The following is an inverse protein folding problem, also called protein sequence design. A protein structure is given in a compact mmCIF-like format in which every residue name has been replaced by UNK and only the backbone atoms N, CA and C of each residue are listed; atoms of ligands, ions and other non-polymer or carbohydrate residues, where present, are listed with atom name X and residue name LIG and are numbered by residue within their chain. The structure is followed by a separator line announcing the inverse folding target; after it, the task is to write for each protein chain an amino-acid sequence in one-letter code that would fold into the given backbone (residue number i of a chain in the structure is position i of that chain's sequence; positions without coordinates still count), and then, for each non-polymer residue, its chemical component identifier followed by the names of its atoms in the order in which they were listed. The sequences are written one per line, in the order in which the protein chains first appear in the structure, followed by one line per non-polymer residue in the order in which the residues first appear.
data_IF_660624509740
#
_entry.id   IF_660624509740
#
_cell.length_a   1.000
_cell.length_b   1.000
_cell.length_c   1.000
_cell.angle_alpha   90.00
_cell.angle_beta   90.00
_cell.angle_gamma   90.00
#
_symmetry.space_group_name_H-M   'P 1'
#
loop_
_entity.id
_entity.type
_entity.pdbx_description
1 polymer ?
#
# COMPACT_ATOMS: atom_id res chain seq x y z
N UNK A 1 37.17 44.12 47.53
CA UNK A 1 36.11 44.57 46.87
C UNK A 1 36.25 43.14 45.90
N UNK A 2 35.66 42.29 46.28
CA UNK A 2 35.93 40.85 44.44
C UNK A 2 33.94 40.97 44.18
N UNK A 3 33.81 41.47 43.07
CA UNK A 3 33.01 40.66 42.33
C UNK A 3 32.73 39.59 41.43
N UNK A 4 31.85 38.87 42.21
CA UNK A 4 31.16 37.86 41.68
C UNK A 4 30.38 38.02 40.43
N UNK A 5 31.20 37.75 39.25
CA UNK A 5 30.06 38.16 37.83
C UNK A 5 29.71 36.18 38.22
N UNK A 6 27.94 36.14 38.11
CA UNK A 6 27.28 35.19 37.83
C UNK A 6 26.93 35.08 36.25
N UNK A 7 27.30 33.83 36.00
CA UNK A 7 27.15 33.43 34.33
C UNK A 7 25.32 32.71 34.57
N UNK A 8 24.28 33.56 34.00
CA UNK A 8 23.45 32.94 33.47
C UNK A 8 23.17 31.60 32.33
N UNK A 9 23.34 30.49 32.66
CA UNK A 9 23.18 29.93 31.34
C UNK A 9 21.73 29.40 31.41
N UNK A 10 21.55 30.07 30.11
CA UNK A 10 19.70 29.65 29.61
C UNK A 10 20.00 28.67 28.98
N UNK A 11 19.57 27.39 29.19
CA UNK A 11 18.77 26.30 28.88
C UNK A 11 17.91 25.92 27.97
N UNK A 12 17.84 26.80 26.49
CA UNK A 12 17.11 26.92 25.67
C UNK A 12 16.97 25.26 24.92
N UNK A 13 15.53 25.01 25.90
CA UNK A 13 14.83 23.91 25.90
C UNK A 13 13.89 23.68 24.43
N UNK A 14 14.80 23.25 23.54
CA UNK A 14 13.99 22.79 22.40
C UNK A 14 13.39 21.69 22.39
N UNK A 15 11.69 22.13 21.88
CA UNK A 15 10.74 21.10 21.99
C UNK A 15 10.92 20.38 20.35
N UNK A 16 11.60 19.66 20.69
CA UNK A 16 11.47 18.80 19.21
C UNK A 16 9.57 18.18 18.90
N UNK A 17 8.88 19.01 18.41
CA UNK A 17 8.08 17.97 17.64
C UNK A 17 8.30 17.53 16.95
N UNK A 18 7.83 15.92 17.83
CA UNK A 18 7.64 14.78 16.57
C UNK A 18 6.18 14.82 15.89
N UNK A 19 6.78 15.21 14.30
CA UNK A 19 5.86 15.06 13.59
C UNK A 19 4.73 14.30 13.24
N UNK A 20 4.14 13.97 13.75
CA UNK A 20 2.67 13.20 13.55
C UNK A 20 2.71 12.39 11.99
N UNK A 21 2.21 11.21 12.57
CA UNK A 21 2.24 10.14 11.03
C UNK A 21 1.71 10.73 10.02
N UNK A 22 1.44 10.79 8.80
CA UNK A 22 0.08 11.19 7.88
C UNK A 22 -1.10 10.37 8.32
N UNK A 23 -1.89 10.87 8.82
CA UNK A 23 -2.87 9.92 8.47
C UNK A 23 -4.06 9.42 7.36
N UNK A 24 -2.96 10.02 5.81
CA UNK A 24 -3.43 8.94 4.68
C UNK A 24 -2.28 8.60 3.95
N UNK A 25 -2.40 7.66 3.14
CA UNK A 25 -0.82 6.85 2.73
C UNK A 25 -1.02 7.18 1.30
N UNK A 26 0.16 7.09 0.19
CA UNK A 26 -0.15 7.25 -1.06
C UNK A 26 0.34 4.97 -1.09
N UNK A 27 -0.95 4.65 -2.21
CA UNK A 27 -0.71 3.38 -2.37
C UNK A 27 -0.10 2.82 -3.67
N UNK A 28 0.40 1.93 -3.47
CA UNK A 28 1.43 1.23 -4.63
C UNK A 28 0.86 0.01 -4.99
N UNK A 29 0.17 -0.56 -5.89
CA UNK A 29 -0.11 -1.64 -5.75
C UNK A 29 0.58 -2.24 -6.62
N UNK A 30 1.31 -3.57 -6.88
CA UNK A 30 1.88 -3.64 -7.49
C UNK A 30 1.38 -5.84 -8.32
N UNK A 31 1.37 -5.57 -9.13
CA UNK A 31 0.33 -7.00 -9.92
C UNK A 31 2.05 -7.53 -10.13
N UNK A 32 2.57 -8.42 -9.55
CA UNK A 32 3.61 -9.93 -9.98
C UNK A 32 2.94 -11.29 -9.69
N UNK A 33 4.48 -12.18 -9.79
CA UNK A 33 3.85 -13.23 -9.98
C UNK A 33 5.33 -14.02 -9.62
N UNK A 34 5.90 -14.96 -9.16
CA UNK A 34 6.65 -15.81 -8.59
C UNK A 34 7.39 -16.49 -9.28
N UNK A 35 6.31 -16.52 -10.72
CA UNK A 35 6.37 -17.20 -11.82
C UNK A 35 6.97 -16.37 -12.98
N UNK A 36 7.47 -15.05 -12.86
CA UNK A 36 7.68 -14.19 -13.90
C UNK A 36 9.03 -13.58 -13.74
N UNK A 37 9.90 -14.07 -14.84
CA UNK A 37 10.87 -13.83 -14.47
C UNK A 37 11.68 -12.44 -14.50
N UNK A 38 10.88 -11.47 -15.15
CA UNK A 38 10.67 -10.08 -15.06
C UNK A 38 10.42 -8.89 -13.56
N UNK A 39 9.76 -10.28 -12.79
CA UNK A 39 8.60 -9.42 -11.50
C UNK A 39 10.29 -9.30 -10.45
N UNK A 40 10.81 -10.16 -10.31
CA UNK A 40 11.95 -9.93 -9.02
C UNK A 40 12.62 -8.20 -8.98
N UNK A 41 12.83 -8.35 -9.53
CA UNK A 41 13.32 -6.20 -9.77
C UNK A 41 12.31 -5.38 -9.23
N UNK A 42 10.64 -5.28 -9.38
CA UNK A 42 9.47 -5.02 -8.94
C UNK A 42 9.50 -4.66 -7.44
N UNK A 43 8.96 -6.42 -7.73
CA UNK A 43 9.04 -6.71 -6.22
C UNK A 43 10.06 -6.05 -4.95
N UNK A 44 11.41 -5.96 -5.44
CA UNK A 44 12.51 -4.85 -4.72
C UNK A 44 12.41 -3.81 -4.70
N UNK A 45 11.45 -2.50 -5.46
CA UNK A 45 11.10 -1.41 -5.91
C UNK A 45 9.91 -1.55 -4.71
N UNK A 46 8.89 -2.67 -4.46
CA UNK A 46 7.94 -2.69 -3.31
C UNK A 46 8.85 -2.52 -2.37
N UNK A 47 9.74 -3.54 -1.85
CA UNK A 47 10.23 -4.27 -1.08
C UNK A 47 11.11 -2.46 -0.21
N UNK A 48 11.47 -1.43 -1.38
CA UNK A 48 12.38 -0.37 -0.04
C UNK A 48 11.06 0.32 0.01
N UNK A 49 9.89 0.55 -0.83
CA UNK A 49 9.24 1.42 -0.56
C UNK A 49 8.40 1.19 1.11
N UNK A 50 8.46 -0.39 1.32
CA UNK A 50 7.49 -0.53 2.32
C UNK A 50 8.95 -0.27 3.14
N UNK A 51 9.85 -0.56 3.46
CA UNK A 51 10.94 -0.42 4.57
C UNK A 51 12.05 1.18 4.56
N UNK A 52 11.64 1.73 3.48
CA UNK A 52 12.28 3.34 3.98
C UNK A 52 10.67 4.23 3.59
N UNK A 53 9.81 3.97 3.53
CA UNK A 53 8.95 5.29 2.96
C UNK A 53 7.63 4.44 3.78
N UNK A 54 7.72 3.29 4.72
CA UNK A 54 6.40 2.93 5.21
C UNK A 54 5.38 4.44 5.56
N UNK A 55 5.98 5.32 6.46
CA UNK A 55 4.72 6.63 7.14
C UNK A 55 4.36 7.12 6.01
N UNK A 56 4.67 7.03 4.87
CA UNK A 56 3.91 8.03 3.64
C UNK A 56 3.19 6.96 2.91
N UNK A 57 3.49 6.09 2.54
CA UNK A 57 3.46 4.74 1.28
C UNK A 57 3.13 3.74 2.26
N UNK A 58 1.78 2.94 1.52
CA UNK A 58 0.94 1.46 1.77
C UNK A 58 1.31 1.00 0.38
N UNK A 59 2.70 0.29 0.79
CA UNK A 59 2.55 -1.05 -0.70
C UNK A 59 1.64 -1.95 -0.45
N UNK A 60 1.80 -2.79 -1.57
CA UNK A 60 0.48 -3.50 -1.88
C UNK A 60 1.06 -4.87 -2.70
N UNK A 61 1.23 -5.95 -2.60
CA UNK A 61 1.93 -7.01 -3.51
C UNK A 61 0.32 -8.19 -3.85
N UNK A 62 -0.24 -7.99 -5.30
CA UNK A 62 -0.98 -8.62 -5.94
C UNK A 62 -0.42 -9.41 -6.65
N UNK A 63 -0.13 -10.82 -6.36
CA UNK A 63 0.20 -11.98 -6.95
C UNK A 63 -1.06 -12.38 -8.09
N UNK A 64 -0.94 -12.75 -9.29
CA UNK A 64 -1.69 -13.05 -10.73
C UNK A 64 -1.36 -14.81 -10.88
N UNK A 65 -2.73 -14.89 -11.14
CA UNK A 65 -2.80 -16.39 -11.45
C UNK A 65 -2.48 -16.82 -12.95
N UNK A 66 -1.96 -16.03 -13.87
CA UNK A 66 -2.13 -15.99 -15.00
C UNK A 66 -0.38 -16.51 -15.63
N UNK A 67 0.15 -16.58 -14.70
CA UNK A 67 1.60 -17.39 -15.10
C UNK A 67 1.87 -18.50 -14.17
N UNK A 68 0.51 -19.41 -13.38
CA UNK A 68 1.09 -20.29 -13.15
C UNK A 68 1.00 -21.80 -14.12
N UNK A 69 0.21 -21.57 -15.35
CA UNK A 69 1.38 -22.36 -16.64
C UNK A 69 2.21 -22.89 -16.83
N UNK A 70 3.35 -21.77 -16.54
CA UNK A 70 4.59 -22.18 -16.60
C UNK A 70 5.47 -23.10 -15.93
N UNK A 71 4.82 -24.33 -15.18
CA UNK A 71 5.38 -25.09 -14.17
C UNK A 71 5.62 -24.31 -12.98
N UNK A 72 5.43 -23.30 -12.49
CA UNK A 72 5.17 -23.05 -11.00
C UNK A 72 3.72 -22.85 -10.80
N UNK A 73 3.37 -22.92 -9.71
CA UNK A 73 1.75 -22.50 -8.78
C UNK A 73 2.68 -21.35 -7.97
N UNK A 74 2.09 -19.69 -8.20
CA UNK A 74 2.46 -18.59 -7.20
C UNK A 74 1.48 -19.32 -5.91
N UNK A 75 2.07 -19.60 -5.19
CA UNK A 75 1.23 -19.83 -3.42
C UNK A 75 0.49 -18.35 -3.24
N UNK A 76 0.96 -17.52 -3.66
CA UNK A 76 0.15 -15.90 -2.79
C UNK A 76 -0.99 -15.80 -4.33
N UNK A 77 -0.65 -16.01 -5.40
CA UNK A 77 -1.97 -15.93 -6.65
C UNK A 77 -3.28 -16.04 -6.67
N UNK A 78 -4.42 -15.08 -6.94
CA UNK A 78 -5.64 -15.15 -7.11
C UNK A 78 -6.05 -14.61 -8.28
N UNK A 79 -7.09 -15.53 -8.20
CA UNK A 79 -7.65 -15.27 -9.47
C UNK A 79 -8.65 -13.89 -9.28
N UNK A 80 -8.89 -13.36 -8.42
CA UNK A 80 -9.26 -11.97 -7.55
C UNK A 80 -8.18 -10.94 -7.77
N UNK A 81 -7.39 -11.15 -7.99
CA UNK A 81 -5.61 -10.20 -7.87
C UNK A 81 -6.10 -10.31 -9.57
N UNK A 82 -5.85 -11.15 -10.18
CA UNK A 82 -5.97 -11.27 -11.88
C UNK A 82 -7.02 -10.05 -12.01
N UNK A 83 -8.13 -10.27 -11.63
CA UNK A 83 -9.59 -9.51 -11.71
C UNK A 83 -9.72 -8.14 -11.62
N UNK A 84 -8.60 -7.72 -10.73
CA UNK A 84 -8.23 -6.39 -10.06
C UNK A 84 -7.61 -5.74 -10.93
N UNK A 85 -6.60 -6.54 -11.56
CA UNK A 85 -5.37 -6.25 -12.65
C UNK A 85 -6.36 -5.83 -13.78
N UNK A 86 -7.23 -6.71 -14.46
CA UNK A 86 -8.33 -6.56 -15.88
C UNK A 86 -9.21 -5.17 -15.44
N UNK A 87 -9.40 -4.89 -14.43
CA UNK A 87 -10.33 -3.80 -14.34
C UNK A 87 -9.10 -2.71 -14.21
N UNK A 88 -8.22 -2.68 -13.37
CA UNK A 88 -7.23 -1.66 -14.26
C UNK A 88 -7.02 -1.26 -15.66
N UNK A 89 -6.77 -2.32 -16.14
CA UNK A 89 -6.63 -2.62 -17.84
C UNK A 89 -7.86 -1.63 -18.92
N UNK A 90 -9.23 -1.85 -17.77
CA UNK A 90 -9.84 -0.99 -18.45
C UNK A 90 -10.37 0.23 -18.41
N UNK A 91 -10.01 0.94 -16.92
CA UNK A 91 -9.64 2.07 -16.22
C UNK A 91 -8.87 2.84 -17.05
N UNK A 92 -7.32 2.18 -17.57
CA UNK A 92 -6.24 2.82 -18.19
C UNK A 92 -6.62 2.76 -19.97
N UNK A 93 -7.21 2.08 -19.79
CA UNK A 93 -7.78 1.70 -21.76
C UNK A 93 -6.79 0.84 -22.04
N UNK A 94 -6.34 0.00 -21.38
CA UNK A 94 -4.83 -0.85 -22.25
C UNK A 94 -5.45 -2.30 -22.80
N UNK A 95 -5.38 -2.12 -23.88
CA UNK A 95 -5.21 -3.72 -24.60
C UNK A 95 -4.87 -4.90 -23.94
N UNK A 96 -4.10 -5.05 -22.66
CA UNK A 96 -3.79 -6.13 -22.18
C UNK A 96 -3.50 -5.57 -20.59
N UNK A 97 -3.45 -6.80 -20.10
CA UNK A 97 -2.67 -6.54 -18.40
C UNK A 97 -1.30 -7.13 -18.78
N UNK A 98 -0.75 -7.06 -17.69
CA UNK A 98 1.10 -6.97 -18.10
C UNK A 98 1.74 -7.37 -16.57
N UNK A 99 3.11 -7.76 -16.26
CA UNK A 99 4.23 -7.90 -15.26
C UNK A 99 5.16 -7.55 -15.35
N UNK A 100 5.67 -7.05 -14.58
CA UNK A 100 5.33 -6.37 -13.45
C UNK A 100 4.79 -4.71 -13.69
N UNK A 101 3.39 -4.63 -13.06
CA UNK A 101 2.66 -3.50 -13.29
C UNK A 101 2.28 -2.98 -12.51
N UNK A 102 2.50 -1.10 -12.07
CA UNK A 102 2.83 -0.73 -10.84
C UNK A 102 1.60 0.15 -10.98
N UNK A 103 0.72 0.39 -9.79
CA UNK A 103 -0.19 1.20 -10.19
C UNK A 103 -0.44 2.32 -8.79
N UNK A 104 0.00 3.59 -8.74
CA UNK A 104 -0.11 4.53 -8.24
C UNK A 104 -1.39 5.13 -7.55
N UNK A 105 -2.35 5.10 -6.37
CA UNK A 105 -3.63 5.63 -6.13
C UNK A 105 -4.32 5.02 -6.76
N UNK A 106 -4.36 4.51 -7.37
CA UNK A 106 -5.73 4.27 -9.30
C UNK A 106 -5.51 5.15 -10.29
N UNK A 107 -4.76 5.85 -10.39
CA UNK A 107 -4.46 7.14 -10.95
C UNK A 107 -3.30 7.25 -11.89
N UNK A 108 -2.35 6.71 -11.81
CA UNK A 108 -1.22 6.24 -13.08
C UNK A 108 -0.70 4.61 -12.67
N UNK A 109 -0.25 3.86 -14.45
CA UNK A 109 0.36 2.67 -14.03
C UNK A 109 1.52 2.87 -14.78
N UNK A 110 2.24 2.02 -14.67
CA UNK A 110 3.41 2.08 -14.89
C UNK A 110 4.33 0.53 -14.65
N UNK A 111 5.60 0.36 -16.12
CA UNK A 111 6.10 -0.98 -15.30
C UNK A 111 7.04 -0.99 -14.07
N UNK A 112 6.29 -2.05 -13.06
CA UNK A 112 7.01 -1.55 -11.89
C UNK A 112 8.15 -2.02 -11.44
N UNK A 113 9.22 -2.37 -12.30
CA UNK A 113 10.97 -2.65 -12.27
C UNK A 113 11.32 -0.96 -12.58
N UNK A 114 10.64 0.03 -13.32
CA UNK A 114 11.48 1.17 -13.35
C UNK A 114 11.11 1.85 -12.18
N UNK A 115 12.52 1.88 -11.38
CA UNK A 115 12.53 2.35 -10.10
C UNK A 115 12.05 3.88 -10.12
N UNK A 116 12.72 4.51 -10.59
CA UNK A 116 12.68 6.11 -10.86
C UNK A 116 11.29 6.82 -11.41
N UNK A 117 10.66 5.81 -12.09
CA UNK A 117 9.29 6.23 -12.62
C UNK A 117 8.33 6.19 -10.99
N UNK A 118 8.47 5.48 -10.93
CA UNK A 118 7.75 4.37 -9.58
C UNK A 118 8.38 5.35 -8.38
N UNK A 119 9.29 6.06 -8.09
CA UNK A 119 9.81 6.67 -7.08
C UNK A 119 9.37 8.51 -7.33
N UNK A 120 9.27 8.80 -9.08
CA UNK A 120 8.59 9.76 -8.91
C UNK A 120 7.25 9.68 -9.08
N UNK A 121 6.55 9.19 -9.75
CA UNK A 121 5.27 8.98 -9.02
C UNK A 121 4.52 9.46 -7.38
N UNK A 122 5.25 8.73 -6.99
CA UNK A 122 4.87 8.88 -5.27
C UNK A 122 5.23 10.13 -4.70
N UNK A 123 6.49 10.75 -5.31
CA UNK A 123 6.52 11.74 -5.09
C UNK A 123 5.45 13.03 -4.98
N UNK A 124 5.12 12.82 -6.54
CA UNK A 124 3.93 13.80 -6.83
C UNK A 124 3.03 13.52 -5.77
N UNK A 125 2.74 12.48 -6.11
CA UNK A 125 0.95 12.34 -4.86
C UNK A 125 1.77 12.88 -3.28
N UNK A 126 2.38 12.86 -2.65
CA UNK A 126 2.98 13.33 -1.28
C UNK A 126 2.64 14.84 -1.24
N UNK A 127 2.87 15.98 -1.95
CA UNK A 127 2.18 16.74 -1.99
C UNK A 127 0.41 17.13 -1.56
N UNK A 128 -0.11 15.93 -1.86
CA UNK A 128 -1.50 16.03 -2.38
C UNK A 128 -2.12 15.18 -0.40
N UNK A 129 -0.98 14.32 0.44
CA UNK A 129 -1.61 13.57 0.93
C UNK A 129 -2.17 14.48 2.38
N UNK A 130 -1.94 15.99 2.44
CA UNK A 130 -2.69 16.97 3.79
C UNK A 130 -4.32 17.40 3.63
N UNK A 131 -4.64 17.13 1.93
CA UNK A 131 -5.70 16.87 1.21
C UNK A 131 -6.79 16.14 1.44
N UNK A 132 -6.52 15.04 2.01
CA UNK A 132 -6.93 13.61 1.63
C UNK A 132 -7.97 13.51 3.17
N UNK A 133 -8.72 13.02 3.37
CA UNK A 133 -9.36 12.84 4.34
C UNK A 133 -8.92 11.69 5.90
N UNK A 134 -8.97 11.93 6.60
CA UNK A 134 -7.49 11.00 7.35
C UNK A 134 -8.24 9.47 7.56
N UNK A 135 -7.95 8.12 7.56
CA UNK A 135 -8.15 7.01 7.53
C UNK A 135 -7.02 6.25 9.36
N UNK A 136 -7.81 6.18 9.88
CA UNK A 136 -7.57 5.50 11.51
C UNK A 136 -7.95 4.17 11.54
N UNK A 137 -6.94 3.16 11.88
CA UNK A 137 -7.28 2.28 12.05
C UNK A 137 -6.62 2.24 13.60
N UNK A 138 -7.47 1.04 14.29
CA UNK A 138 -7.33 0.96 15.97
C UNK A 138 -7.44 -0.77 16.15
N UNK A 139 -6.59 -1.85 16.70
CA UNK A 139 -6.73 -2.84 16.23
C UNK A 139 -7.44 -3.64 17.77
N UNK A 140 -8.50 -4.07 17.96
CA UNK A 140 -9.18 -4.72 19.02
C UNK A 140 -8.73 -6.17 19.14
N UNK A 141 -9.09 -6.64 20.43
CA UNK A 141 -9.04 -8.15 20.43
C UNK A 141 -10.08 -8.90 19.14
N UNK A 142 -11.10 -8.27 18.87
CA UNK A 142 -12.05 -9.42 17.49
C UNK A 142 -11.96 -8.88 16.89
N UNK A 143 -11.73 -6.92 16.84
CA UNK A 143 -12.19 -6.31 15.52
C UNK A 143 -10.83 -5.50 15.08
N UNK A 144 -11.49 -4.34 14.16
CA UNK A 144 -10.50 -3.27 13.93
C UNK A 144 -11.84 -2.02 13.99
N UNK A 145 -11.44 -1.22 14.74
CA UNK A 145 -12.22 0.09 14.63
C UNK A 145 -11.12 0.61 13.32
N UNK A 146 -12.34 1.35 12.78
CA UNK A 146 -12.24 2.29 11.32
C UNK A 146 -12.25 3.42 11.59
N UNK A 147 -11.99 4.71 11.46
CA UNK A 147 -12.41 5.81 11.75
C UNK A 147 -11.87 6.59 10.25
N UNK A 148 -12.95 7.37 9.49
CA UNK A 148 -12.55 8.00 8.11
C UNK A 148 -13.55 9.70 8.37
N UNK A 149 -12.60 10.36 8.14
CA UNK A 149 -12.65 11.95 8.34
C UNK A 149 -13.70 12.35 7.29
N UNK A 150 -13.88 13.59 7.58
CA UNK A 150 -14.52 13.85 6.71
C UNK A 150 -13.75 14.83 5.21
N UNK A 151 -14.23 14.73 4.07
CA UNK A 151 -13.47 15.26 3.27
C UNK A 151 -14.57 15.39 2.11
N UNK A 152 -14.05 15.80 0.82
CA UNK A 152 -14.70 16.05 -0.55
C UNK A 152 -14.78 14.56 -1.36
N UNK A 153 -15.99 14.10 -2.18
CA UNK A 153 -16.07 13.13 -2.85
C UNK A 153 -16.74 12.19 -2.08
N UNK A 154 -16.76 10.85 -2.73
CA UNK A 154 -17.59 9.52 -2.68
C UNK A 154 -16.40 8.45 -2.98
N UNK A 155 -16.65 7.25 -2.20
CA UNK A 155 -15.73 6.09 -2.68
C UNK A 155 -16.48 5.06 -1.88
N UNK A 156 -16.12 3.87 -2.23
CA UNK A 156 -16.62 2.53 -2.18
C UNK A 156 -15.15 2.46 -0.89
N UNK A 157 -15.48 1.86 0.01
CA UNK A 157 -14.67 1.66 1.45
C UNK A 157 -14.38 0.11 0.72
N UNK A 158 -13.02 0.18 0.67
CA UNK A 158 -12.89 -1.55 0.38
C UNK A 158 -11.85 -2.08 2.02
N UNK A 159 -11.25 -2.70 2.31
CA UNK A 159 -10.82 -3.64 3.49
C UNK A 159 -9.94 -4.37 2.71
N UNK A 160 -8.18 -4.71 3.17
CA UNK A 160 -7.49 -5.06 2.67
C UNK A 160 -6.73 -5.65 3.80
N UNK A 161 -6.53 -7.43 3.39
CA UNK A 161 -5.76 -8.16 4.22
C UNK A 161 -4.73 -8.78 3.91
N UNK A 162 -3.59 -8.38 4.21
CA UNK A 162 -2.10 -8.81 3.69
C UNK A 162 -1.47 -9.46 4.47
N UNK A 163 -0.33 -10.20 4.11
CA UNK A 163 1.45 -10.80 5.16
C UNK A 163 1.86 -10.04 4.69
N UNK A 164 2.41 -9.23 5.82
CA UNK A 164 3.70 -7.94 5.48
C UNK A 164 4.62 -9.40 5.10
N UNK A 165 4.92 -9.96 5.03
CA UNK A 165 6.45 -10.84 4.69
C UNK A 165 6.94 -12.05 4.46
N UNK A 166 6.93 -12.48 2.89
CA UNK A 166 7.38 -14.09 3.09
C UNK A 166 8.53 -14.02 2.31
N UNK A 167 8.98 -15.33 2.52
CA UNK A 167 9.97 -15.50 1.60
C UNK A 167 10.21 -16.89 1.08
N UNK A 168 9.87 -17.23 -0.22
CA UNK A 168 9.65 -18.89 -0.43
C UNK A 168 10.64 -18.87 -1.68
N UNK A 169 11.08 -20.28 -1.45
CA UNK A 169 12.37 -20.94 -2.17
C UNK A 169 11.51 -21.50 -3.50
N UNK A 170 11.32 -20.90 -4.89
CA UNK A 170 10.95 -21.18 -5.89
C UNK A 170 12.00 -22.06 -7.34
N UNK A 171 10.86 -23.42 -6.67
CA UNK A 171 11.42 -24.98 -7.18
C UNK A 171 11.48 -24.62 -8.86
N UNK A 172 10.55 -24.36 -9.49
CA UNK A 172 10.37 -24.41 -11.08
C UNK A 172 9.90 -23.34 -11.76
N UNK A 173 9.80 -23.24 -12.93
CA UNK A 173 9.69 -22.11 -13.98
C UNK A 173 10.30 -21.38 -14.07
N UNK A 174 10.29 -19.83 -13.90
CA UNK A 174 11.42 -19.25 -15.03
C UNK A 174 12.19 -18.48 -13.93
N UNK A 175 11.85 -18.66 -12.56
CA UNK A 175 12.44 -18.22 -11.44
C UNK A 175 13.20 -19.41 -10.27
N UNK A 176 13.26 -20.64 -11.38
CA UNK A 176 14.28 -21.86 -10.34
C UNK A 176 15.07 -21.71 -9.68
N UNK A 177 15.07 -21.91 -8.47
CA UNK A 177 16.28 -21.98 -7.56
C UNK A 177 16.64 -20.70 -7.06
N UNK A 178 15.65 -19.85 -7.58
CA UNK A 178 15.93 -18.73 -6.36
C UNK A 178 15.21 -18.16 -5.34
N UNK A 179 15.76 -17.74 -4.35
CA UNK A 179 15.19 -17.20 -3.13
C UNK A 179 14.14 -15.68 -3.39
N UNK A 180 12.92 -15.82 -3.52
CA UNK A 180 12.36 -14.24 -3.71
C UNK A 180 11.49 -14.10 -2.35
N UNK A 181 11.71 -12.78 -2.31
CA UNK A 181 11.24 -12.26 -0.48
C UNK A 181 9.84 -11.15 -1.76
N UNK A 182 8.93 -11.74 -0.74
CA UNK A 182 7.74 -10.49 -1.01
C UNK A 182 7.04 -9.87 -0.12
N UNK A 183 6.60 -8.59 -0.22
CA UNK A 183 6.40 -7.75 0.94
C UNK A 183 4.55 -7.03 1.07
N UNK A 184 3.90 -7.36 1.86
CA UNK A 184 2.63 -6.67 2.14
C UNK A 184 1.46 -7.61 0.77
N UNK A 185 1.90 -8.68 0.90
CA UNK A 185 1.34 -9.52 0.02
C UNK A 185 -0.16 -9.98 0.00
N UNK A 186 -1.06 -9.31 -0.64
CA UNK A 186 -2.54 -9.38 -0.15
C UNK A 186 -3.11 -10.77 -0.44
N UNK A 187 -3.79 -11.00 0.76
CA UNK A 187 -4.76 -12.31 1.31
C UNK A 187 -5.85 -12.58 0.05
N UNK A 188 -6.36 -11.09 1.15
CA UNK A 188 -7.70 -10.24 0.31
C UNK A 188 -8.25 -9.51 0.21
N UNK A 189 -9.26 -8.95 -0.30
CA UNK A 189 -9.62 -7.51 -0.36
C UNK A 189 -11.06 -7.38 -0.60
N UNK A 190 -12.04 -6.69 -0.28
CA UNK A 190 -13.65 -6.84 0.14
C UNK A 190 -13.81 -5.17 0.38
N UNK A 191 -15.05 -5.04 0.04
CA UNK A 191 -15.81 -4.06 0.06
C UNK A 191 -16.72 -4.10 1.38
N UNK A 192 -16.33 -3.27 2.28
CA UNK A 192 -17.20 -2.99 3.37
C UNK A 192 -17.75 -2.16 3.86
N UNK A 193 -17.97 -1.02 2.64
CA UNK A 193 -19.43 0.12 2.87
C UNK A 193 -19.14 1.25 1.35
N UNK A 194 -19.13 2.21 1.97
CA UNK A 194 -19.03 3.49 1.02
C UNK A 194 -19.25 4.60 2.22
N UNK A 195 -18.17 5.37 1.30
CA UNK A 195 -17.97 7.09 2.28
C UNK A 195 -18.51 7.86 1.51
N UNK A 196 -19.68 8.51 1.47
CA UNK A 196 -20.45 9.58 1.10
C UNK A 196 -19.90 11.21 1.33
N UNK A 197 -18.48 11.75 1.71
CA UNK A 197 -18.11 12.69 2.35
C UNK A 197 -17.75 12.39 3.58
N UNK A 198 -18.86 12.42 4.34
CA UNK A 198 -19.27 12.68 5.66
C UNK A 198 -18.22 11.46 6.45
N UNK A 199 -17.91 12.09 8.34
CA UNK A 199 -17.02 11.45 9.04
C UNK A 199 -17.68 10.35 9.44
N UNK A 200 -17.17 8.84 9.24
CA UNK A 200 -18.08 7.85 10.28
C UNK A 200 -16.89 6.45 10.75
N UNK A 201 -17.35 5.81 11.94
CA UNK A 201 -16.75 5.07 12.48
C UNK A 201 -17.64 4.09 12.49
N UNK A 202 -16.87 2.85 12.33
CA UNK A 202 -17.57 1.32 12.13
C UNK A 202 -16.38 0.30 12.55
N UNK A 203 -16.99 -0.84 12.69
CA UNK A 203 -16.03 -1.81 12.67
C UNK A 203 -15.47 -2.94 11.67
N UNK A 204 -14.61 -3.39 11.27
CA UNK A 204 -14.71 -4.75 11.00
C UNK A 204 -13.80 -6.10 11.07
N UNK A 205 -14.48 -7.38 10.79
CA UNK A 205 -13.80 -8.19 11.75
C UNK A 205 -12.29 -8.58 11.90
N UNK A 206 -11.78 -8.91 12.61
CA UNK A 206 -10.14 -9.36 12.63
C UNK A 206 -10.32 -10.71 12.07
N UNK A 207 -9.20 -11.15 10.57
CA UNK A 207 -9.38 -11.85 10.46
C UNK A 207 -8.41 -12.89 10.79
N UNK A 208 -7.29 -13.49 9.92
CA UNK A 208 -6.38 -14.56 10.17
C UNK A 208 -4.86 -13.55 9.51
N UNK A 209 -4.99 -12.75 8.69
CA UNK A 209 -3.62 -11.83 8.18
C UNK A 209 -3.46 -11.26 9.57
N UNK A 210 -2.01 -10.67 9.11
CA UNK A 210 -0.99 -10.04 10.03
C UNK A 210 -1.37 -8.01 9.85
N UNK A 211 -1.12 -7.76 8.94
CA UNK A 211 -1.55 -6.58 8.48
C UNK A 211 -2.98 -6.46 7.72
N UNK A 212 -3.62 -4.92 7.97
CA UNK A 212 -4.64 -4.72 7.69
C UNK A 212 -4.69 -3.19 6.97
N UNK A 213 -5.61 -3.10 5.80
CA UNK A 213 -5.37 -1.96 5.45
C UNK A 213 -6.67 -1.35 5.14
N UNK A 214 -7.27 -0.63 5.31
CA UNK A 214 -8.72 0.73 4.37
C UNK A 214 -8.13 1.36 3.14
N UNK A 215 -8.36 1.24 2.29
CA UNK A 215 -8.46 2.08 1.09
C UNK A 215 -9.83 2.70 0.87
N UNK A 216 -10.34 4.17 0.36
CA UNK A 216 -11.10 4.78 0.20
C UNK A 216 -11.05 5.16 -1.70
N UNK A 217 -11.82 4.35 -2.35
CA UNK A 217 -11.40 4.14 -4.01
C UNK A 217 -12.72 4.43 -4.55
N UNK A 218 -12.65 5.75 -5.25
CA UNK A 218 -13.69 6.11 -5.98
C UNK A 218 -14.20 4.76 -7.03
N UNK A 219 -15.54 4.94 -7.29
CA UNK A 219 -16.54 3.60 -7.57
C UNK A 219 -16.15 3.33 -9.05
N UNK A 220 -15.99 2.20 -9.34
CA UNK A 220 -15.27 1.61 -10.94
C UNK A 220 -13.74 1.29 -10.88
N UNK A 221 -13.31 1.25 -9.31
CA UNK A 221 -11.85 0.65 -9.38
C UNK A 221 -11.03 2.14 -9.85
N UNK A 222 -11.14 3.58 -9.55
CA UNK A 222 -10.75 4.75 -9.91
C UNK A 222 -9.71 4.97 -8.95
N UNK A 223 -9.66 6.45 -8.35
CA UNK A 223 -8.26 6.85 -8.12
C UNK A 223 -8.94 6.79 -6.35
N UNK A 224 -7.77 6.26 -5.99
CA UNK A 224 -8.07 6.02 -4.61
C UNK A 224 -8.04 7.47 -3.77
N UNK A 225 -8.90 7.84 -2.91
CA UNK A 225 -9.14 9.16 -2.08
C UNK A 225 -7.98 9.23 -1.24
N UNK A 226 -8.14 7.95 -0.09
CA UNK A 226 -7.49 8.50 1.18
C UNK A 226 -7.35 6.86 1.04
N UNK A 227 -6.12 6.53 2.21
CA UNK A 227 -5.95 4.92 2.33
C UNK A 227 -5.00 4.92 3.51
N UNK A 228 -5.53 4.43 4.73
CA UNK A 228 -3.84 3.65 5.84
C UNK A 228 -4.23 2.28 6.02
N UNK A 229 -3.12 2.15 7.40
CA UNK A 229 -2.69 0.71 7.55
C UNK A 229 -2.54 0.79 8.90
N UNK A 230 -2.74 -0.52 9.96
CA UNK A 230 -2.40 -1.01 10.87
C UNK A 230 -0.57 -0.11 11.05
#
# INVERSE_FOLDING_TARGET
MKYMLAILASLAGGTAYAEAAPKSKIVVELYTSQGCSSCPPADKVLQELSERHEKLVLPLSFHVDYWNYIGWEDPFSSEENTQRQRKYREVFGRSSIYTPQAVINGKREMVGSYKNDVFTAVHTEVKMLDERPDVTLIQNAKDITVSIGAGEGNGDIIAVEYTPHERTDVLRGENRNRKLTNVNIVDRFYKVGTWDGSAQTFNIPRGKSEGYAILIQKPGQRQIISANNL
#
